data_IF_494763068828
#
_entry.id   IF_494763068828
#
_cell.length_a   1.000
_cell.length_b   1.000
_cell.length_c   1.000
_cell.angle_alpha   90.00
_cell.angle_beta   90.00
_cell.angle_gamma   90.00
#
_symmetry.space_group_name_H-M   'P 1'
#
loop_
_entity.id
_entity.type
_entity.pdbx_description
1 polymer ?
#
# COMPACT_ATOMS: atom_id res chain seq x y z
N UNK A 1 -7.62 -6.26 -14.24
CA UNK A 1 -7.44 -6.46 -12.77
C UNK A 1 -8.61 -7.07 -12.06
N UNK A 2 -10.05 -6.59 -12.43
CA UNK A 2 -10.98 -7.31 -11.67
C UNK A 2 -11.14 -8.62 -12.16
N UNK A 3 -11.04 -8.99 -13.81
CA UNK A 3 -10.70 -10.27 -13.98
C UNK A 3 -9.94 -11.27 -13.23
N UNK A 4 -8.99 -10.63 -12.43
CA UNK A 4 -7.77 -11.76 -11.99
C UNK A 4 -8.59 -11.96 -10.27
N UNK A 5 -9.25 -10.85 -10.01
CA UNK A 5 -9.36 -11.01 -8.44
C UNK A 5 -10.77 -11.88 -8.27
N UNK A 6 -11.62 -12.02 -9.58
CA UNK A 6 -12.55 -12.98 -10.02
C UNK A 6 -12.26 -13.95 -9.72
N UNK A 7 -11.41 -14.43 -10.80
CA UNK A 7 -10.65 -15.68 -10.98
C UNK A 7 -10.26 -16.44 -9.37
N UNK A 8 -9.15 -15.49 -8.77
CA UNK A 8 -8.69 -15.83 -7.62
C UNK A 8 -10.08 -16.35 -6.54
N UNK A 9 -11.04 -15.38 -6.39
CA UNK A 9 -11.81 -15.41 -5.58
C UNK A 9 -12.78 -16.98 -5.60
N UNK A 10 -12.90 -16.87 -6.98
CA UNK A 10 -13.23 -18.50 -8.02
C UNK A 10 -12.35 -19.94 -7.36
N UNK A 11 -11.43 -19.63 -7.19
CA UNK A 11 -10.27 -20.68 -7.07
C UNK A 11 -10.39 -21.29 -5.56
N UNK A 12 -10.50 -20.07 -4.70
CA UNK A 12 -11.25 -20.25 -2.93
C UNK A 12 -12.48 -21.03 -3.05
N UNK A 13 -13.38 -20.92 -3.78
CA UNK A 13 -14.49 -20.92 -3.87
C UNK A 13 -15.56 -19.81 -3.25
N UNK A 14 -15.00 -18.73 -2.91
CA UNK A 14 -15.41 -17.72 -2.63
C UNK A 14 -16.26 -16.56 -3.34
N UNK A 15 -17.75 -16.65 -2.88
CA UNK A 15 -18.43 -15.67 -3.98
C UNK A 15 -18.67 -14.59 -3.45
N UNK A 16 -18.94 -13.53 -4.26
CA UNK A 16 -18.68 -11.75 -3.89
C UNK A 16 -19.59 -11.40 -3.07
N UNK A 17 -20.27 -12.00 -3.35
CA UNK A 17 -22.01 -11.76 -1.92
C UNK A 17 -21.45 -11.85 -0.91
N UNK A 18 -20.54 -12.96 -0.84
CA UNK A 18 -20.09 -13.28 0.80
C UNK A 18 -19.10 -12.60 0.97
N UNK A 19 -18.48 -11.42 0.61
CA UNK A 19 -17.72 -10.51 1.23
C UNK A 19 -18.21 -9.52 1.64
N UNK A 20 -18.17 -9.44 2.94
CA UNK A 20 -18.55 -8.07 3.57
C UNK A 20 -18.33 -6.89 3.17
N UNK A 21 -16.79 -6.63 3.04
CA UNK A 21 -15.98 -5.24 3.33
C UNK A 21 -14.26 -5.57 2.90
N UNK A 22 -13.72 -4.96 1.73
CA UNK A 22 -12.35 -5.13 1.80
C UNK A 22 -11.84 -3.85 2.31
N UNK A 23 -10.77 -4.20 3.25
CA UNK A 23 -10.09 -3.61 3.70
C UNK A 23 -8.89 -3.02 2.97
N UNK A 24 -8.59 -1.95 2.21
CA UNK A 24 -7.39 -1.38 1.36
C UNK A 24 -6.74 -0.46 1.06
N UNK A 25 -5.28 -0.48 0.65
CA UNK A 25 -4.74 1.28 1.24
C UNK A 25 -5.78 2.01 -0.04
N UNK A 26 -4.80 3.45 0.27
CA UNK A 26 -5.57 4.59 -0.32
C UNK A 26 -5.02 4.84 -2.27
N UNK A 27 -4.62 3.22 -2.56
CA UNK A 27 -4.50 3.27 -4.25
C UNK A 27 -6.07 3.49 -4.75
N UNK A 28 -5.97 4.39 -5.78
CA UNK A 28 -6.76 4.53 -6.73
C UNK A 28 -7.09 3.53 -7.52
N UNK A 29 -6.58 2.84 -8.07
CA UNK A 29 -7.04 1.44 -8.54
C UNK A 29 -7.70 0.45 -8.25
N UNK A 30 -7.11 0.62 -6.57
CA UNK A 30 -7.89 -0.64 -5.70
C UNK A 30 -8.81 -0.17 -5.08
N UNK A 31 -9.62 1.24 -5.28
CA UNK A 31 -10.61 2.11 -5.37
C UNK A 31 -11.55 1.57 -6.05
N UNK A 32 -10.91 1.92 -7.34
CA UNK A 32 -11.66 1.63 -8.48
C UNK A 32 -12.08 0.28 -8.84
N UNK A 33 -10.96 -1.12 -8.86
CA UNK A 33 -11.20 -2.52 -8.43
C UNK A 33 -12.88 -2.51 -7.73
N UNK A 34 -12.89 -2.12 -6.79
CA UNK A 34 -14.00 -2.33 -5.06
C UNK A 34 -14.98 -1.80 -5.61
N UNK A 35 -14.91 -1.05 -6.72
CA UNK A 35 -16.53 -0.21 -6.86
C UNK A 35 -16.66 -0.59 -8.43
N UNK A 36 -15.70 -1.93 -9.09
CA UNK A 36 -16.33 -2.28 -10.05
C UNK A 36 -16.86 -4.00 -9.72
N UNK A 37 -16.45 -4.36 -8.71
CA UNK A 37 -16.58 -5.54 -8.28
C UNK A 37 -18.09 -5.59 -7.37
N UNK A 38 -18.41 -4.43 -7.19
CA UNK A 38 -19.44 -3.60 -6.07
C UNK A 38 -19.50 -4.28 -4.93
N UNK A 39 -18.62 -4.10 -4.39
CA UNK A 39 -17.85 -4.77 -3.16
C UNK A 39 -17.42 -3.53 -1.95
N UNK A 40 -18.00 -3.22 -1.13
CA UNK A 40 -17.61 -2.15 0.05
C UNK A 40 -16.30 -2.01 0.17
N UNK A 41 -15.88 -0.75 0.78
CA UNK A 41 -14.30 -1.05 0.90
C UNK A 41 -14.09 -0.02 1.95
N UNK A 42 -13.15 -0.15 2.48
CA UNK A 42 -12.50 0.72 3.81
C UNK A 42 -11.16 1.22 3.61
N UNK A 43 -10.86 2.26 4.04
CA UNK A 43 -9.06 2.48 4.41
C UNK A 43 -8.50 1.78 5.13
N UNK A 44 -7.42 1.06 4.95
CA UNK A 44 -6.68 0.55 6.01
C UNK A 44 -5.97 1.90 6.87
N UNK A 45 -6.19 1.60 8.08
CA UNK A 45 -6.02 2.62 9.10
C UNK A 45 -4.61 2.95 9.00
N UNK A 46 -3.59 1.55 9.17
CA UNK A 46 -2.16 1.66 9.52
C UNK A 46 -1.81 2.41 8.11
N UNK A 47 -2.13 2.02 6.83
CA UNK A 47 -1.45 2.86 5.76
C UNK A 47 -1.87 4.75 5.72
N UNK A 48 -3.37 4.86 6.77
CA UNK A 48 -3.43 6.20 6.85
C UNK A 48 -2.60 6.77 7.40
N UNK A 49 -2.76 6.21 8.53
CA UNK A 49 -1.68 6.56 9.51
C UNK A 49 -0.13 6.71 9.03
N UNK A 50 0.40 5.86 8.50
CA UNK A 50 1.54 6.19 7.23
C UNK A 50 1.97 7.32 6.50
N UNK A 51 0.62 7.27 5.73
CA UNK A 51 0.35 8.63 5.10
C UNK A 51 0.37 9.83 5.68
N UNK A 52 -0.64 10.06 7.05
CA UNK A 52 -0.17 10.87 8.14
C UNK A 52 0.95 11.70 8.18
N UNK A 53 1.74 10.51 8.81
CA UNK A 53 3.02 10.81 9.61
C UNK A 53 4.24 11.20 8.40
N UNK A 54 3.93 10.46 6.59
CA UNK A 54 4.40 11.59 6.09
C UNK A 54 4.59 12.33 5.50
N UNK A 55 3.13 13.11 5.40
CA UNK A 55 3.13 14.21 5.36
C UNK A 55 3.21 15.30 6.34
N UNK A 56 2.88 14.99 7.70
CA UNK A 56 3.72 16.04 8.73
C UNK A 56 5.07 16.11 8.64
N UNK A 57 5.87 14.99 8.52
CA UNK A 57 7.32 14.94 7.99
C UNK A 57 7.72 15.99 6.62
N UNK A 58 6.78 16.07 5.74
CA UNK A 58 7.34 17.12 5.13
C UNK A 58 7.32 18.51 5.13
N UNK A 59 6.41 18.66 6.20
CA UNK A 59 6.56 20.25 6.55
C UNK A 59 7.92 20.58 7.20
N UNK A 60 8.54 19.72 7.68
CA UNK A 60 9.59 19.76 8.73
C UNK A 60 10.76 19.91 7.37
N UNK A 61 11.38 21.10 7.43
CA UNK A 61 12.44 21.71 6.43
C UNK A 61 13.81 20.92 6.22
N UNK A 62 14.52 19.98 7.59
CA UNK A 62 15.06 19.98 8.00
C UNK A 62 15.20 18.09 7.64
N UNK A 63 14.13 17.49 7.58
CA UNK A 63 13.63 16.41 7.53
C UNK A 63 14.03 15.90 6.18
N UNK A 64 14.26 16.31 4.90
CA UNK A 64 14.51 15.75 3.95
C UNK A 64 15.74 15.40 3.80
N UNK A 65 17.00 16.60 4.47
CA UNK A 65 18.03 16.47 4.36
C UNK A 65 18.85 15.33 4.93
N UNK A 66 18.24 15.33 6.28
CA UNK A 66 18.49 13.73 6.81
C UNK A 66 18.06 12.46 6.57
N UNK A 67 16.98 12.35 5.73
CA UNK A 67 16.11 11.22 5.37
C UNK A 67 17.18 11.23 4.01
N UNK A 68 17.73 11.98 3.45
CA UNK A 68 18.73 11.44 2.20
C UNK A 68 20.21 11.38 2.63
N UNK A 69 20.60 11.83 3.73
CA UNK A 69 22.12 11.08 4.65
C UNK A 69 21.46 9.71 5.18
N UNK A 70 20.34 9.18 5.50
CA UNK A 70 19.75 7.94 5.73
C UNK A 70 20.08 6.96 4.90
N UNK A 71 19.05 7.44 4.38
CA UNK A 71 19.33 6.67 2.60
C UNK A 71 20.39 6.61 1.93
N UNK A 72 21.53 7.23 1.95
CA UNK A 72 22.76 7.15 1.39
C UNK A 72 23.29 5.87 1.76
N UNK A 73 23.64 6.06 3.56
CA UNK A 73 23.88 4.92 4.62
C UNK A 73 23.34 3.63 3.86
N UNK A 74 22.15 3.67 4.24
CA UNK A 74 21.69 2.67 4.23
C UNK A 74 21.70 1.67 2.40
N UNK A 75 21.39 2.66 1.63
CA UNK A 75 21.70 1.84 0.12
C UNK A 75 23.31 1.51 -0.36
N UNK A 76 24.16 2.22 0.73
CA UNK A 76 25.62 1.51 0.30
C UNK A 76 26.08 0.26 0.95
N UNK A 77 25.26 0.45 2.31
CA UNK A 77 25.31 -1.03 3.30
C UNK A 77 24.74 -2.25 2.57
N UNK A 78 23.44 -1.78 1.79
CA UNK A 78 22.97 -3.05 0.86
C UNK A 78 23.58 -3.35 -0.08
N UNK A 79 24.17 -2.88 -0.94
CA UNK A 79 24.61 -2.71 -2.16
C UNK A 79 26.15 -3.94 -1.22
N UNK A 80 26.94 -3.35 -0.69
CA UNK A 80 27.86 -4.16 -0.16
C UNK A 80 27.44 -5.20 1.01
N UNK A 81 26.90 -5.50 1.02
CA UNK A 81 26.13 -7.01 1.66
C UNK A 81 25.39 -8.19 0.54
N UNK A 82 25.24 -7.50 -0.61
CA UNK A 82 24.89 -8.43 -1.79
C UNK A 82 26.49 -8.73 -2.60
N UNK A 83 27.90 -8.47 -2.40
CA UNK A 83 28.81 -8.97 -3.05
C UNK A 83 29.72 -9.96 -2.47
N UNK A 84 29.17 -10.60 -1.35
CA UNK A 84 30.04 -11.57 -0.87
C UNK A 84 29.21 -12.57 -0.74
#
# INVERSE_FOLDING_TARGET
>A
MARIVEELLKNFGISIDKIFLILRDGASAVVKLCNLLGIDSSHCFAHLLQLAINDALKIVTSFDELLKKIKKVTSTKIEKKTTN
#
